data_IF_473631545980
#
_entry.id   IF_473631545980
#
_cell.length_a   1.000
_cell.length_b   1.000
_cell.length_c   1.000
_cell.angle_alpha   90.00
_cell.angle_beta   90.00
_cell.angle_gamma   90.00
#
_symmetry.space_group_name_H-M   'P 1'
#
loop_
_entity.id
_entity.type
_entity.pdbx_description
1 polymer ?
#
# COMPACT_ATOMS: atom_id res chain seq x y z
N UNK A 1 -20.42 2.59 12.46
CA UNK A 1 -19.23 2.37 11.04
C UNK A 1 -18.45 0.81 11.80
N UNK A 2 -19.23 -0.07 11.24
CA UNK A 2 -18.49 -1.90 10.79
C UNK A 2 -17.36 -1.97 10.02
N UNK A 3 -16.72 -3.08 9.19
CA UNK A 3 -15.92 -3.14 8.81
C UNK A 3 -16.28 -2.75 7.30
N UNK A 4 -17.38 -3.19 6.87
CA UNK A 4 -17.80 -3.05 5.49
C UNK A 4 -17.98 -1.76 5.27
N UNK A 5 -18.60 -0.81 6.22
CA UNK A 5 -18.53 0.74 6.35
C UNK A 5 -17.18 1.38 5.77
N UNK A 6 -16.17 0.48 6.46
CA UNK A 6 -14.82 1.09 6.14
C UNK A 6 -14.41 0.95 4.71
N UNK A 7 -14.78 -0.27 3.94
CA UNK A 7 -14.61 -0.13 3.01
C UNK A 7 -15.53 0.34 1.27
N UNK A 8 -16.25 1.55 2.14
CA UNK A 8 -17.16 2.06 1.00
C UNK A 8 -16.58 3.34 0.95
N UNK A 9 -16.85 3.62 -0.52
CA UNK A 9 -15.97 4.90 -1.47
C UNK A 9 -16.93 5.75 -0.95
N UNK A 10 -16.51 7.24 -0.73
CA UNK A 10 -17.21 7.94 -0.47
C UNK A 10 -17.85 8.78 -1.84
N UNK A 11 -18.26 10.07 -2.21
CA UNK A 11 -18.66 10.33 -3.63
C UNK A 11 -17.39 11.07 -4.22
N UNK A 12 -16.14 11.13 -3.54
CA UNK A 12 -14.72 11.73 -4.39
C UNK A 12 -14.21 10.55 -4.58
N UNK A 13 -14.46 9.20 -4.95
CA UNK A 13 -13.78 8.34 -4.69
C UNK A 13 -13.41 7.52 -4.11
N UNK A 14 -13.02 8.34 -2.70
CA UNK A 14 -12.06 7.92 -1.82
C UNK A 14 -12.47 7.02 -1.16
N UNK A 15 -11.90 5.77 -0.01
CA UNK A 15 -12.27 5.08 0.96
C UNK A 15 -11.85 6.41 2.19
N UNK A 16 -12.32 5.96 3.42
CA UNK A 16 -11.37 6.41 4.90
C UNK A 16 -10.31 6.40 4.71
N UNK A 17 -9.91 5.31 4.76
CA UNK A 17 -8.31 5.36 4.43
C UNK A 17 -7.24 5.91 3.76
N UNK A 18 -7.86 6.25 2.39
CA UNK A 18 -7.48 7.13 1.66
C UNK A 18 -7.16 8.49 1.57
N UNK A 19 -8.28 8.90 2.62
CA UNK A 19 -8.55 10.10 3.10
C UNK A 19 -7.65 10.20 4.30
N UNK A 20 -7.93 10.15 4.98
CA UNK A 20 -6.84 9.69 5.82
C UNK A 20 -5.36 9.66 5.69
N UNK A 21 -5.32 8.70 4.63
CA UNK A 21 -3.47 9.24 3.45
C UNK A 21 -3.22 10.43 2.86
N UNK A 22 -4.25 11.08 1.99
CA UNK A 22 -3.66 12.23 1.74
C UNK A 22 -3.95 13.20 2.55
N UNK A 23 -4.43 12.90 3.71
CA UNK A 23 -4.12 14.53 4.97
C UNK A 23 -3.02 13.80 5.57
N UNK A 24 -2.42 12.69 5.57
CA UNK A 24 -1.36 12.62 6.89
C UNK A 24 -1.67 12.43 8.01
N UNK A 25 -3.02 12.44 8.27
CA UNK A 25 -3.56 12.16 9.42
C UNK A 25 -3.34 10.95 10.01
N UNK A 26 -2.20 10.10 10.70
CA UNK A 26 -1.69 8.98 11.48
C UNK A 26 -2.44 8.42 12.20
N UNK A 27 -3.09 8.99 13.26
CA UNK A 27 -3.99 8.84 14.49
C UNK A 27 -5.20 8.45 13.74
N UNK A 28 -5.86 8.76 12.60
CA UNK A 28 -6.94 8.70 12.13
C UNK A 28 -6.87 6.98 11.25
N UNK A 29 -5.59 7.08 10.42
CA UNK A 29 -5.35 6.14 10.15
C UNK A 29 -4.96 4.51 11.08
N UNK A 30 -4.10 4.98 11.75
CA UNK A 30 -4.02 3.66 12.81
C UNK A 30 -5.93 3.38 13.66
N UNK A 31 -6.51 4.11 13.96
CA UNK A 31 -8.04 3.97 14.16
C UNK A 31 -8.71 3.22 13.15
N UNK A 32 -8.61 3.28 12.16
CA UNK A 32 -8.98 2.51 11.31
C UNK A 32 -8.70 0.93 11.04
N UNK A 33 -7.42 1.13 10.68
CA UNK A 33 -6.83 0.08 10.44
C UNK A 33 -6.74 -1.04 11.83
N UNK A 34 -6.58 -0.28 13.42
CA UNK A 34 -7.11 -1.38 14.05
C UNK A 34 -8.67 -2.08 13.84
N UNK A 35 -9.24 -1.37 13.56
CA UNK A 35 -11.22 -1.57 13.30
C UNK A 35 -11.24 -2.71 12.23
N UNK A 36 -10.36 -2.30 11.43
CA UNK A 36 -10.44 -3.32 9.97
C UNK A 36 -9.19 -3.20 9.16
N UNK A 37 -8.00 -3.81 9.28
CA UNK A 37 -6.67 -4.38 9.31
C UNK A 37 -6.95 -4.18 7.34
N UNK A 38 -7.68 -5.21 6.85
CA UNK A 38 -7.94 -5.53 5.21
C UNK A 38 -8.30 -3.78 4.64
N UNK A 39 -8.34 -2.61 5.37
CA UNK A 39 -8.66 -1.85 5.10
C UNK A 39 -7.19 -0.89 4.50
N UNK A 40 -6.58 -1.58 4.67
CA UNK A 40 -4.65 -1.13 4.23
C UNK A 40 -4.95 -1.54 2.44
N UNK A 41 -5.73 -2.48 1.91
CA UNK A 41 -5.77 -3.26 0.83
C UNK A 41 -7.28 -2.77 -0.40
N UNK A 42 -7.83 -2.06 0.50
CA UNK A 42 -8.84 -1.35 -0.24
C UNK A 42 -8.40 -0.51 -1.30
N UNK A 43 -8.78 -0.50 -2.63
CA UNK A 43 -8.49 0.87 -3.44
C UNK A 43 -9.45 1.75 -3.20
N UNK A 44 -9.46 3.51 -3.53
CA UNK A 44 -9.90 4.41 -4.05
C UNK A 44 -10.09 3.25 -5.34
N UNK A 45 -11.17 4.62 -6.01
CA UNK A 45 -12.27 4.03 -7.28
C UNK A 45 -11.20 4.07 -8.86
N UNK A 46 -9.88 4.85 -8.43
CA UNK A 46 -8.61 4.47 -9.14
C UNK A 46 -7.58 2.55 -8.82
N UNK A 47 -8.14 2.15 -8.12
CA UNK A 47 -7.80 0.85 -7.60
C UNK A 47 -6.47 1.29 -6.59
N UNK A 48 -6.01 2.65 -6.17
CA UNK A 48 -5.14 3.04 -5.55
C UNK A 48 -5.55 2.89 -4.25
N UNK A 49 -4.32 1.59 -3.65
CA UNK A 49 -4.29 1.15 -1.88
C UNK A 49 -3.85 2.23 -1.64
N UNK A 50 -3.92 2.78 0.00
CA UNK A 50 -3.43 3.55 1.21
C UNK A 50 -2.37 4.44 0.81
N UNK A 51 -1.24 3.39 1.26
CA UNK A 51 0.35 3.57 0.86
C UNK A 51 0.78 3.81 -0.63
N UNK A 52 0.08 3.84 -1.65
CA UNK A 52 0.37 4.70 -3.22
C UNK A 52 -0.45 5.88 -2.71
N UNK A 53 -1.37 6.23 -2.52
CA UNK A 53 -1.99 7.52 -1.94
C UNK A 53 -0.94 8.38 -1.16
N UNK A 54 -0.77 7.52 0.18
CA UNK A 54 0.36 8.22 0.89
C UNK A 54 1.57 8.72 0.16
N UNK A 55 1.94 8.19 -0.89
CA UNK A 55 3.07 8.17 -1.57
C UNK A 55 3.24 9.51 -2.65
N UNK A 56 2.04 9.49 -2.93
CA UNK A 56 1.97 10.44 -4.03
C UNK A 56 1.59 11.90 -3.76
N UNK A 57 0.87 12.13 -2.16
CA UNK A 57 0.53 13.47 -1.44
C UNK A 57 2.30 13.39 -0.51
N UNK A 58 3.11 13.27 -0.87
CA UNK A 58 4.23 13.22 0.06
C UNK A 58 4.67 12.66 1.39
N UNK A 59 3.64 12.22 1.81
CA UNK A 59 3.38 11.85 3.37
C UNK A 59 3.90 10.69 4.03
N UNK A 60 5.65 11.16 4.35
CA UNK A 60 6.55 10.70 4.84
C UNK A 60 5.88 9.58 6.17
N UNK A 61 5.79 10.53 6.93
CA UNK A 61 5.23 9.81 8.11
C UNK A 61 4.33 8.05 7.73
N UNK A 62 2.99 8.88 7.00
CA UNK A 62 1.73 7.52 6.73
C UNK A 62 2.45 6.55 5.57
N UNK A 63 3.06 7.28 5.11
CA UNK A 63 3.64 5.80 4.02
C UNK A 63 4.72 4.47 4.98
N UNK A 64 5.12 5.38 5.94
CA UNK A 64 6.11 4.07 6.76
C UNK A 64 4.91 3.34 7.75
N UNK A 65 3.91 4.08 7.81
CA UNK A 65 2.86 3.54 8.52
C UNK A 65 2.29 2.37 8.01
N UNK A 66 1.56 2.88 6.64
CA UNK A 66 0.89 1.90 5.74
C UNK A 66 1.99 0.94 5.28
N UNK A 67 2.99 1.57 5.10
CA UNK A 67 4.41 0.80 4.36
C UNK A 67 4.15 -0.99 5.35
N UNK A 68 4.39 -0.69 6.45
CA UNK A 68 4.62 -1.76 7.60
C UNK A 68 2.97 -2.49 7.82
N UNK A 69 1.89 -1.85 7.04
CA UNK A 69 0.46 -3.19 7.84
C UNK A 69 -0.12 -3.03 6.12
N UNK A 70 0.68 -3.08 5.20
CA UNK A 70 0.15 -3.60 3.87
C UNK A 70 0.89 -5.03 3.46
N UNK A 71 -0.16 -5.86 3.44
CA UNK A 71 0.30 -7.35 3.04
C UNK A 71 2.09 -6.94 1.90
N UNK A 72 2.64 -7.95 1.57
CA UNK A 72 3.48 -7.62 1.12
C UNK A 72 2.86 -8.29 -1.20
N UNK A 73 2.19 -9.06 -0.30
CA UNK A 73 1.96 -9.49 -1.81
C UNK A 73 0.57 -9.32 -2.26
N UNK A 74 0.25 -7.86 -1.77
CA UNK A 74 -0.57 -6.59 -2.66
C UNK A 74 0.29 -5.57 -3.48
N UNK A 75 1.97 -5.75 -3.00
CA UNK A 75 2.96 -5.20 -3.63
C UNK A 75 3.20 -5.93 -4.72
N UNK A 76 3.07 -7.47 -4.78
CA UNK A 76 3.75 -8.55 -5.56
C UNK A 76 3.40 -8.04 -7.71
N UNK A 77 4.49 -8.00 -8.05
CA UNK A 77 4.23 -8.11 -9.63
C UNK A 77 2.84 -9.06 -10.45
N UNK A 78 2.86 -10.21 -9.64
CA UNK A 78 1.50 -10.94 -9.75
C UNK A 78 0.16 -10.05 -9.72
N UNK A 79 -0.17 -9.24 -8.32
CA UNK A 79 -1.37 -8.71 -7.92
C UNK A 79 -1.65 -7.74 -8.86
N UNK A 80 -0.42 -6.99 -9.92
CA UNK A 80 -0.33 -6.14 -10.76
C UNK A 80 0.72 -4.96 -10.60
N UNK A 81 0.50 -4.11 -10.81
CA UNK A 81 1.13 -2.50 -11.04
C UNK A 81 1.64 -1.60 -9.43
N UNK A 82 0.49 -2.49 -8.04
CA UNK A 82 1.02 -1.05 -7.20
C UNK A 82 2.38 -1.35 -7.21
N UNK A 83 3.06 -2.58 -6.73
CA UNK A 83 4.69 -2.30 -6.34
C UNK A 83 5.60 -1.44 -7.15
N UNK A 84 5.57 -1.23 -8.71
CA UNK A 84 5.94 -0.69 -9.37
C UNK A 84 5.33 0.71 -9.01
N UNK A 85 4.29 0.61 -9.37
CA UNK A 85 3.69 2.28 -8.63
C UNK A 85 4.38 2.86 -7.69
N UNK A 86 3.97 2.22 -6.47
CA UNK A 86 4.59 2.33 -5.34
C UNK A 86 6.55 2.79 -5.48
N UNK A 87 7.08 2.17 -6.17
CA UNK A 87 7.96 2.31 -6.20
C UNK A 87 8.69 3.48 -6.99
N UNK A 88 7.56 3.98 -7.63
CA UNK A 88 8.02 5.32 -8.35
C UNK A 88 7.96 6.61 -7.80
N UNK A 89 6.50 6.52 -6.73
CA UNK A 89 6.49 7.40 -5.88
C UNK A 89 7.42 7.56 -4.78
N UNK A 90 7.69 6.53 -4.20
CA UNK A 90 8.60 6.20 -3.04
C UNK A 90 10.43 7.13 -3.34
N UNK A 91 10.13 6.83 -4.87
CA UNK A 91 11.90 7.70 -5.28
C UNK A 91 11.34 8.88 -5.20
N UNK A 92 10.66 9.18 -5.91
CA UNK A 92 10.19 10.98 -6.12
C UNK A 92 9.67 11.59 -4.62
N UNK A 93 9.38 11.01 -3.96
CA UNK A 93 9.15 11.09 -2.20
C UNK A 93 10.76 11.49 -1.65
N UNK A 94 12.29 10.72 -2.02
CA UNK A 94 13.27 10.60 -1.91
C UNK A 94 13.07 8.89 -0.18
N UNK A 95 12.19 8.28 0.00
CA UNK A 95 12.05 7.42 0.57
C UNK A 95 12.85 6.19 0.56
N UNK A 96 14.03 6.52 -0.16
CA UNK A 96 14.92 5.43 -0.12
C UNK A 96 15.03 4.35 0.26
N UNK A 97 15.01 4.11 1.57
CA UNK A 97 14.82 3.26 2.47
C UNK A 97 13.79 1.98 2.17
N UNK A 98 12.96 2.57 2.38
CA UNK A 98 11.47 1.74 1.75
C UNK A 98 11.37 1.27 0.15
N UNK A 99 12.24 1.90 -0.72
CA UNK A 99 11.86 2.29 -2.11
C UNK A 99 13.37 0.50 -2.17
N UNK A 100 14.35 0.78 -1.71
CA UNK A 100 15.35 -0.49 -1.62
C UNK A 100 14.91 -1.75 -1.01
N UNK A 101 14.26 -1.51 -0.20
CA UNK A 101 13.86 -2.73 0.29
C UNK A 101 13.00 -3.32 0.19
N UNK A 102 11.80 -2.58 -0.63
CA UNK A 102 10.76 -3.45 -2.03
C UNK A 102 11.32 -4.13 -3.00
N UNK A 103 12.17 -3.27 -3.49
CA UNK A 103 13.04 -3.80 -4.69
C UNK A 103 13.48 -5.04 -4.12
N UNK A 104 14.30 -5.14 -3.01
CA UNK A 104 14.76 -6.35 -2.58
C UNK A 104 14.02 -7.81 -2.29
N UNK A 105 13.09 -6.95 -2.06
CA UNK A 105 12.03 -8.15 -1.72
C UNK A 105 11.05 -8.71 -2.98
N UNK A 106 11.01 -7.75 -4.33
CA UNK A 106 10.57 -8.34 -5.31
C UNK A 106 11.59 -9.25 -6.35
N UNK A 107 12.82 -9.19 -6.02
CA UNK A 107 13.69 -9.84 -6.64
C UNK A 107 14.20 -11.14 -5.50
N UNK A 108 14.07 -11.10 -4.75
CA UNK A 108 13.51 -12.51 -4.10
C UNK A 108 12.60 -13.49 -4.51
N UNK A 109 11.37 -12.59 -4.20
CA UNK A 109 10.25 -13.58 -4.92
C UNK A 109 10.34 -13.94 -6.12
N UNK A 110 10.43 -13.49 -6.88
CA UNK A 110 11.14 -13.75 -8.69
C UNK A 110 11.98 -14.43 -8.50
N UNK A 111 13.11 -14.66 -7.67
CA UNK A 111 14.20 -15.64 -7.64
C UNK A 111 13.43 -17.25 -7.04
N UNK A 112 13.15 -16.93 -5.77
CA UNK A 112 11.97 -17.74 -4.75
C UNK A 112 11.22 -18.87 -6.02
N UNK A 113 10.30 -18.50 -6.85
CA UNK A 113 9.28 -18.97 -7.81
C UNK A 113 10.32 -19.22 -9.09
N UNK A 114 11.35 -18.83 -9.58
CA UNK A 114 12.22 -19.55 -10.81
C UNK A 114 12.57 -21.14 -9.86
N UNK A 115 13.07 -20.74 -8.48
CA UNK A 115 13.29 -22.19 -8.18
C UNK A 115 12.17 -23.19 -7.80
N UNK A 116 10.88 -22.58 -7.38
CA UNK A 116 10.22 -23.57 -7.43
C UNK A 116 9.17 -24.10 -8.35
N UNK A 117 9.39 -23.78 -9.63
CA UNK A 117 8.96 -23.62 -11.10
C UNK A 117 9.81 -25.07 -11.77
N UNK A 118 10.74 -25.12 -11.18
CA UNK A 118 12.01 -26.54 -11.90
C UNK A 118 12.21 -27.41 -10.99
N UNK A 119 11.00 -27.89 -9.96
CA UNK A 119 11.40 -29.23 -9.80
C UNK A 119 10.08 -29.89 -10.21
N UNK A 120 10.77 -31.17 -11.21
CA UNK A 120 9.64 -32.19 -11.28
C UNK A 120 8.83 -33.05 -10.64
#
# INVERSE_FOLDING_TARGET
MTQKDLELISGLGETALTTAAISGITEMAETIVNKHAGAVSVGNEHGQIPVIVASFYDQKKMVRYLYRKTPIQELSPEKGTNGATLLNFLVSANIYDIALHLLNITDNLVSLKITMGNLP
#
